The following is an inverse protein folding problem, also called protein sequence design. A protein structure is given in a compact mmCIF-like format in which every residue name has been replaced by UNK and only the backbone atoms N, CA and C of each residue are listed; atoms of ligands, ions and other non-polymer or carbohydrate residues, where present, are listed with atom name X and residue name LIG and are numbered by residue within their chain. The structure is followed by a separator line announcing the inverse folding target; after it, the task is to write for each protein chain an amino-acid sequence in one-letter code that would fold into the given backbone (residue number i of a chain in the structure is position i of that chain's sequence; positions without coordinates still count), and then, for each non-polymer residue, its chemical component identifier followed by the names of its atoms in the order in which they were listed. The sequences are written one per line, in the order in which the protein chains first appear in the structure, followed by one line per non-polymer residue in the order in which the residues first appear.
data_IF_397794355744
#
_entry.id   IF_397794355744
#
_cell.length_a   1.000
_cell.length_b   1.000
_cell.length_c   1.000
_cell.angle_alpha   90.00
_cell.angle_beta   90.00
_cell.angle_gamma   90.00
#
_symmetry.space_group_name_H-M   'P 1'
#
loop_
_entity.id
_entity.type
_entity.pdbx_description
1 polymer ?
#
# COMPACT_ATOMS: atom_id res chain seq x y z
N UNK A 1 5.15 -0.48 26.95
CA UNK A 1 4.98 1.24 26.74
C UNK A 1 3.10 2.31 26.92
N UNK A 2 2.72 0.89 26.26
CA UNK A 2 1.15 1.52 26.12
C UNK A 2 0.78 2.13 27.61
N UNK A 3 1.20 1.90 28.79
CA UNK A 3 1.10 2.38 29.88
C UNK A 3 1.49 3.84 29.79
N UNK A 4 2.28 4.30 29.32
CA UNK A 4 2.29 5.37 29.08
C UNK A 4 1.76 6.31 28.12
N UNK A 5 0.76 5.68 27.73
CA UNK A 5 0.15 6.91 26.67
C UNK A 5 -1.03 7.29 27.30
N UNK A 6 -0.92 8.68 26.98
CA UNK A 6 -2.01 9.66 27.02
C UNK A 6 -3.43 10.01 26.05
N UNK A 7 -4.47 9.68 26.60
CA UNK A 7 -5.77 10.00 25.83
C UNK A 7 -6.13 11.54 25.39
N UNK A 8 -5.63 11.98 24.68
CA UNK A 8 -5.79 13.31 23.98
C UNK A 8 -7.39 13.89 23.15
N UNK A 9 -8.14 12.73 22.66
CA UNK A 9 -9.21 13.01 22.14
C UNK A 9 -9.69 11.25 22.44
N UNK A 10 -11.28 11.18 21.53
CA UNK A 10 -11.50 10.03 21.23
C UNK A 10 -10.98 9.21 20.03
N UNK A 11 -10.52 8.08 20.60
CA UNK A 11 -9.75 6.76 19.57
C UNK A 11 -7.79 7.63 19.37
N UNK A 12 -7.80 8.96 20.14
CA UNK A 12 -6.45 9.48 19.85
C UNK A 12 -5.68 9.42 21.11
N UNK A 13 -4.55 8.69 20.88
CA UNK A 13 -3.59 8.60 22.07
C UNK A 13 -1.88 9.10 21.54
N UNK A 14 -1.62 9.70 22.97
CA UNK A 14 0.10 10.20 22.69
C UNK A 14 0.64 9.50 23.33
N UNK A 15 2.07 9.11 22.97
CA UNK A 15 3.18 8.90 23.44
C UNK A 15 4.20 10.10 23.79
N UNK A 16 4.30 10.11 25.14
CA UNK A 16 4.91 11.38 26.00
C UNK A 16 6.44 11.50 25.19
N UNK A 17 6.57 11.88 24.61
CA UNK A 17 8.40 12.54 24.12
C UNK A 17 8.98 12.31 25.21
N UNK A 18 9.95 11.46 25.29
CA UNK A 18 10.99 11.31 26.59
C UNK A 18 12.10 10.41 25.53
N UNK A 19 13.12 10.40 26.79
CA UNK A 19 14.66 9.75 26.19
C UNK A 19 14.91 10.77 25.13
N UNK A 20 15.32 9.74 24.40
CA UNK A 20 15.75 10.40 22.67
C UNK A 20 15.11 10.69 21.78
N UNK A 21 13.46 10.58 21.82
CA UNK A 21 12.24 10.85 21.49
C UNK A 21 12.86 12.20 21.18
N UNK A 22 12.73 12.51 19.22
CA UNK A 22 12.92 14.12 18.84
C UNK A 22 11.19 14.78 19.19
N UNK A 23 10.51 14.42 18.98
CA UNK A 23 8.77 14.52 18.50
C UNK A 23 7.88 13.26 19.89
N UNK A 24 7.05 13.10 20.00
CA UNK A 24 5.92 12.18 20.57
C UNK A 24 5.52 11.42 19.28
N UNK A 25 4.88 10.13 20.18
CA UNK A 25 4.08 9.37 19.12
C UNK A 25 2.54 9.97 19.20
N UNK A 26 2.02 9.49 18.24
CA UNK A 26 0.69 9.46 18.03
C UNK A 26 -0.24 8.79 17.46
N UNK A 27 -0.89 7.39 18.05
CA UNK A 27 -1.04 6.63 17.85
C UNK A 27 -3.06 6.47 17.89
N UNK A 28 -3.76 6.12 16.51
CA UNK A 28 -5.37 6.43 16.29
C UNK A 28 -5.87 4.56 16.60
N UNK A 29 -6.30 4.55 17.35
CA UNK A 29 -6.77 3.22 18.17
C UNK A 29 -7.89 3.39 19.02
N UNK A 30 -8.57 2.27 19.08
CA UNK A 30 -9.92 1.57 19.80
C UNK A 30 -8.98 1.55 21.53
N UNK A 31 -9.55 1.49 21.61
CA UNK A 31 -9.39 1.07 24.19
C UNK A 31 -9.45 -0.77 23.30
N UNK A 32 -10.20 -1.16 22.77
CA UNK A 32 -10.50 -2.99 22.53
C UNK A 32 -8.63 -2.83 21.42
N UNK A 33 -8.63 -2.35 20.39
CA UNK A 33 -7.10 -2.45 19.70
C UNK A 33 -5.72 -2.26 20.11
N UNK A 34 -6.20 -1.08 21.45
CA UNK A 34 -4.92 -0.88 22.42
C UNK A 34 -4.45 -2.20 22.68
N UNK A 35 -5.54 -2.94 23.44
CA UNK A 35 -5.35 -4.26 24.24
C UNK A 35 -4.62 -5.76 23.43
N UNK A 36 -4.94 -5.38 21.92
CA UNK A 36 -4.51 -6.42 21.40
C UNK A 36 -2.45 -7.33 21.53
N UNK A 37 -2.35 -8.29 21.92
CA UNK A 37 -1.64 -8.94 21.85
C UNK A 37 -0.34 -8.55 21.24
N UNK A 38 0.98 -8.15 21.51
CA UNK A 38 1.78 -7.48 20.20
C UNK A 38 2.06 -6.25 20.26
N UNK A 39 1.10 -5.32 21.15
CA UNK A 39 0.78 -3.57 21.01
C UNK A 39 1.61 -3.15 21.31
N UNK A 40 2.60 -3.54 22.34
CA UNK A 40 3.64 -3.19 23.14
C UNK A 40 4.87 -2.76 22.56
N UNK A 41 4.88 -3.98 21.49
CA UNK A 41 6.24 -4.29 20.40
C UNK A 41 5.85 -2.58 19.31
N UNK A 42 4.87 -2.99 19.21
CA UNK A 42 4.32 -2.01 17.89
C UNK A 42 4.48 -0.40 18.78
N UNK A 43 3.80 -0.04 19.52
CA UNK A 43 4.19 1.19 20.37
C UNK A 43 5.75 1.28 20.65
N UNK A 44 6.52 0.48 20.86
CA UNK A 44 8.03 0.78 21.04
C UNK A 44 8.19 1.18 19.84
N UNK A 45 8.11 0.43 18.65
CA UNK A 45 8.53 0.63 17.17
C UNK A 45 8.34 2.48 16.59
N UNK A 46 7.02 2.73 16.92
CA UNK A 46 6.74 4.18 17.20
C UNK A 46 7.95 5.23 18.19
N UNK A 47 7.93 5.16 19.56
CA UNK A 47 8.71 5.56 20.15
C UNK A 47 10.72 5.25 19.54
N UNK A 48 10.80 4.76 18.81
CA UNK A 48 12.00 4.21 18.03
C UNK A 48 12.01 5.38 16.59
N UNK A 49 11.30 5.20 16.00
CA UNK A 49 10.78 6.16 14.96
C UNK A 49 10.75 7.67 15.45
N UNK A 50 10.07 7.82 16.24
CA UNK A 50 10.35 9.15 17.15
C UNK A 50 11.81 9.87 17.36
N UNK A 51 12.80 9.06 17.41
CA UNK A 51 13.88 9.26 17.56
C UNK A 51 14.74 9.82 16.32
N UNK A 52 14.70 9.49 14.91
CA UNK A 52 15.21 9.80 13.77
C UNK A 52 15.05 11.08 13.57
N UNK A 53 16.53 11.89 12.95
CA UNK A 53 16.78 12.72 12.49
C UNK A 53 15.79 13.61 11.64
N UNK A 54 15.77 15.31 11.88
CA UNK A 54 14.38 15.45 11.13
C UNK A 54 13.05 15.28 11.26
N UNK A 55 12.30 14.42 11.62
CA UNK A 55 11.28 13.98 11.54
C UNK A 55 9.99 15.40 11.77
N UNK A 56 9.41 15.52 11.76
CA UNK A 56 8.37 16.22 11.81
C UNK A 56 6.80 15.97 12.50
N UNK A 57 6.82 16.76 13.73
CA UNK A 57 5.68 17.35 14.32
C UNK A 57 5.27 15.85 15.36
N UNK A 58 5.42 14.57 15.16
CA UNK A 58 5.00 13.03 15.59
C UNK A 58 4.84 11.78 14.94
N UNK A 59 6.13 10.63 15.53
CA UNK A 59 6.14 9.27 14.37
C UNK A 59 4.23 8.64 14.79
N UNK A 60 3.36 8.26 13.30
CA UNK A 60 2.55 7.95 13.37
C UNK A 60 2.06 6.93 13.52
N UNK A 61 0.86 6.59 13.74
CA UNK A 61 0.82 4.99 13.98
C UNK A 61 -1.07 5.03 13.67
N UNK A 62 -1.66 4.54 12.43
CA UNK A 62 -2.76 3.82 12.48
C UNK A 62 -3.50 2.76 12.88
N UNK A 63 -4.89 2.66 13.31
CA UNK A 63 -5.45 1.98 13.76
C UNK A 63 -5.46 0.41 13.49
N UNK A 64 -4.84 -0.37 12.36
CA UNK A 64 -4.17 -1.28 11.96
C UNK A 64 -2.60 -1.32 12.37
N UNK A 65 -2.42 -0.87 13.41
CA UNK A 65 -0.53 -1.11 13.47
C UNK A 65 -0.14 -2.19 14.25
N UNK A 66 0.79 -2.75 13.82
CA UNK A 66 1.34 -4.06 14.22
C UNK A 66 2.64 -3.97 14.19
N UNK A 67 3.75 -4.75 14.71
CA UNK A 67 4.99 -4.95 14.60
C UNK A 67 5.46 -5.35 12.90
N UNK A 68 6.41 -4.03 12.82
CA UNK A 68 7.04 -4.46 11.66
C UNK A 68 8.34 -4.36 11.88
N UNK A 69 9.34 -4.39 10.38
CA UNK A 69 10.69 -3.94 10.20
C UNK A 69 11.07 -2.64 10.57
N UNK A 70 11.81 -2.66 11.99
CA UNK A 70 12.45 -1.33 12.26
C UNK A 70 10.99 0.20 12.89
N UNK A 71 10.43 0.22 11.66
CA UNK A 71 9.12 0.88 11.65
C UNK A 71 8.01 0.00 12.38
N UNK A 72 7.04 0.52 12.68
CA UNK A 72 5.83 -0.66 12.94
C UNK A 72 4.82 -0.86 11.10
N UNK A 73 4.62 -1.72 11.11
CA UNK A 73 2.67 -1.75 10.04
C UNK A 73 2.30 -0.97 10.47
N UNK A 74 1.37 0.21 9.56
CA UNK A 74 0.70 1.17 9.67
C UNK A 74 1.10 2.30 10.29
N UNK A 75 2.73 2.54 10.28
CA UNK A 75 3.42 4.08 10.52
C UNK A 75 3.10 4.89 9.51
N UNK A 76 3.35 5.84 10.09
CA UNK A 76 3.23 7.37 9.04
C UNK A 76 4.42 8.00 9.78
N UNK A 77 5.67 8.31 9.03
CA UNK A 77 6.71 9.48 9.53
C UNK A 77 7.27 10.57 8.68
N UNK A 78 6.83 11.50 9.09
CA UNK A 78 7.76 12.42 7.63
C UNK A 78 8.67 13.38 8.32
N UNK A 79 9.27 13.11 7.33
CA UNK A 79 10.72 13.73 7.27
C UNK A 79 11.18 15.12 6.80
N UNK A 80 12.15 15.56 6.93
CA UNK A 80 12.35 17.09 6.55
C UNK A 80 13.38 16.69 5.19
N UNK A 81 13.08 17.17 4.02
CA UNK A 81 13.91 16.44 3.05
C UNK A 81 15.14 17.42 2.87
N UNK A 82 15.29 19.07 2.88
CA UNK A 82 16.00 19.82 2.75
C UNK A 82 15.79 20.70 4.28
N UNK A 83 16.90 20.92 4.69
CA UNK A 83 16.63 22.60 6.19
C UNK A 83 17.68 23.26 6.45
N UNK A 84 17.77 24.66 5.23
CA UNK A 84 18.49 25.97 6.02
C UNK A 84 18.17 26.06 7.09
N UNK A 85 17.37 25.62 8.38
CA UNK A 85 17.22 25.82 9.83
C UNK A 85 17.75 24.47 10.57
N UNK A 86 18.25 23.73 10.40
CA UNK A 86 18.19 22.51 11.05
C UNK A 86 18.65 21.18 10.56
N UNK A 87 18.92 19.83 11.48
CA UNK A 87 18.59 19.01 10.83
C UNK A 87 18.41 18.05 9.65
N UNK A 88 19.28 17.32 8.25
CA UNK A 88 18.39 17.24 7.28
C UNK A 88 17.97 15.46 7.67
N UNK A 89 16.85 15.34 7.06
CA UNK A 89 15.69 14.36 7.82
C UNK A 89 16.25 12.58 6.80
N UNK A 90 15.94 11.79 7.57
CA UNK A 90 16.63 10.48 6.72
C UNK A 90 15.54 9.83 6.10
N UNK A 91 16.07 8.77 5.18
CA UNK A 91 15.34 7.62 4.57
C UNK A 91 15.70 6.57 5.01
N UNK A 92 14.60 5.60 5.42
CA UNK A 92 14.84 4.34 6.14
C UNK A 92 13.41 3.49 5.30
N UNK A 93 14.26 2.38 5.11
CA UNK A 93 13.62 1.41 3.85
C UNK A 93 13.29 0.35 4.50
N UNK A 94 13.20 0.58 5.88
CA UNK A 94 11.96 -0.37 7.07
C UNK A 94 11.14 0.72 7.55
N UNK A 95 11.28 1.87 6.94
CA UNK A 95 9.65 2.84 7.03
C UNK A 95 8.74 2.92 5.60
N UNK A 96 9.33 2.11 4.93
CA UNK A 96 8.68 2.34 3.39
C UNK A 96 7.83 0.81 3.38
N UNK A 97 8.72 -0.37 3.41
CA UNK A 97 8.39 -1.31 3.86
C UNK A 97 9.72 -2.31 2.50
N UNK A 98 9.53 -3.56 2.59
CA UNK A 98 9.81 -4.91 1.64
C UNK A 98 9.36 -5.43 0.43
N UNK A 99 7.60 -5.14 0.19
CA UNK A 99 7.01 -4.48 -0.81
C UNK A 99 6.58 -3.66 -1.28
N UNK A 100 7.94 -3.00 -1.71
CA UNK A 100 7.63 -1.44 -2.64
C UNK A 100 6.61 -1.34 -3.32
N UNK A 101 5.30 -0.12 -2.67
CA UNK A 101 4.60 0.36 -3.53
C UNK A 101 3.24 -1.60 -3.63
N UNK A 102 3.12 -2.03 -2.76
CA UNK A 102 1.92 -3.37 -2.34
C UNK A 102 1.04 -1.79 -1.90
N UNK A 103 0.32 -2.55 -2.99
CA UNK A 103 -1.41 -1.52 -3.16
C UNK A 103 -2.25 -1.86 -3.87
N UNK A 104 -3.38 -1.24 -3.34
CA UNK A 104 -4.87 -1.91 -4.13
C UNK A 104 -5.21 -0.89 -5.24
N UNK A 105 -5.79 -1.71 -6.47
CA UNK A 105 -6.67 -0.89 -7.71
C UNK A 105 -8.41 -1.33 -7.79
N UNK A 106 -9.22 -0.78 -7.26
CA UNK A 106 -10.36 -1.13 -7.50
C UNK A 106 -10.81 -0.65 -9.08
N UNK A 107 -11.91 -1.86 -9.64
CA UNK A 107 -12.36 -1.86 -10.85
C UNK A 107 -13.71 -2.16 -10.99
N UNK A 108 -14.26 -1.05 -11.33
CA UNK A 108 -15.70 -0.62 -10.96
C UNK A 108 -16.53 -1.52 -12.50
N UNK A 109 -17.48 -2.05 -11.88
CA UNK A 109 -18.55 -2.60 -13.46
C UNK A 109 -19.51 -2.14 -13.25
N UNK A 110 -20.51 -1.92 -14.73
CA UNK A 110 -22.16 -1.38 -14.57
C UNK A 110 -22.89 -2.84 -14.16
N UNK A 111 -22.16 -4.41 -13.78
CA UNK A 111 -22.86 -5.53 -13.54
C UNK A 111 -22.96 -5.34 -11.90
N UNK A 112 -24.10 -5.71 -11.92
CA UNK A 112 -24.77 -5.79 -10.24
C UNK A 112 -24.80 -7.52 -10.19
N UNK A 113 -24.98 -8.04 -8.59
CA UNK A 113 -25.30 -9.40 -7.79
C UNK A 113 -25.51 -10.26 -8.64
N UNK A 114 -27.38 -9.60 -9.10
CA UNK A 114 -27.49 -10.85 -10.28
C UNK A 114 -27.22 -11.28 -11.44
N UNK A 115 -26.44 -10.35 -12.52
CA UNK A 115 -25.62 -10.90 -13.31
C UNK A 115 -24.49 -11.60 -13.08
N UNK A 116 -24.21 -11.58 -12.12
CA UNK A 116 -22.99 -12.96 -11.76
C UNK A 116 -23.08 -14.14 -10.69
N UNK A 117 -24.38 -13.88 -10.16
CA UNK A 117 -25.15 -14.87 -9.33
C UNK A 117 -25.25 -16.20 -9.98
N UNK A 118 -24.79 -17.62 -9.79
CA UNK A 118 -24.70 -18.65 -10.65
C UNK A 118 -23.23 -18.99 -11.18
N UNK A 119 -23.08 -17.66 -12.30
CA UNK A 119 -21.34 -17.80 -12.69
C UNK A 119 -20.58 -17.63 -11.66
N UNK A 120 -20.72 -17.66 -10.54
CA UNK A 120 -19.30 -17.02 -9.61
C UNK A 120 -17.60 -18.29 -9.92
N UNK A 121 -17.83 -19.35 -10.03
CA UNK A 121 -16.91 -20.32 -10.24
C UNK A 121 -15.99 -20.25 -11.33
N UNK A 122 -17.32 -20.13 -12.35
CA UNK A 122 -17.05 -19.91 -13.86
C UNK A 122 -15.62 -18.76 -13.95
N UNK A 123 -16.66 -17.53 -13.67
CA UNK A 123 -15.52 -16.71 -13.13
C UNK A 123 -14.17 -16.37 -12.53
N UNK A 124 -13.87 -16.86 -11.72
CA UNK A 124 -12.89 -17.14 -10.96
C UNK A 124 -12.16 -17.86 -11.25
N UNK A 125 -12.77 -19.17 -11.87
CA UNK A 125 -11.74 -19.73 -12.61
C UNK A 125 -11.05 -19.21 -13.72
N UNK A 126 -11.35 -19.08 -14.36
CA UNK A 126 -11.12 -17.67 -15.74
C UNK A 126 -10.09 -16.92 -15.27
N UNK A 127 -10.75 -16.14 -14.26
CA UNK A 127 -9.46 -14.65 -13.54
C UNK A 127 -8.24 -15.69 -13.13
N UNK A 128 -8.49 -17.14 -12.48
CA UNK A 128 -7.00 -17.80 -11.89
C UNK A 128 -6.31 -17.93 -13.38
N UNK A 129 -7.41 -18.36 -14.40
CA UNK A 129 -6.17 -19.13 -15.16
C UNK A 129 -5.77 -18.04 -16.26
N UNK A 130 -6.21 -16.66 -16.06
CA UNK A 130 -5.77 -15.24 -16.83
C UNK A 130 -5.08 -14.37 -15.85
N UNK A 131 -4.99 -14.86 -14.68
CA UNK A 131 -3.96 -14.11 -13.65
C UNK A 131 -2.98 -14.96 -12.72
N UNK A 132 -1.60 -15.30 -13.07
CA UNK A 132 -1.23 -16.32 -12.61
C UNK A 132 -0.87 -15.67 -10.77
N UNK A 133 -1.14 -16.66 -10.01
CA UNK A 133 -0.71 -16.35 -8.65
C UNK A 133 0.57 -17.62 -7.99
N UNK A 134 0.72 -17.09 -6.64
CA UNK A 134 1.64 -17.96 -5.96
C UNK A 134 3.00 -18.03 -6.10
N UNK A 135 4.11 -17.93 -4.70
CA UNK A 135 4.95 -18.22 -4.85
C UNK A 135 5.96 -18.64 -6.21
N UNK A 136 6.74 -18.29 -6.49
CA UNK A 136 7.20 -18.68 -8.00
C UNK A 136 6.97 -18.63 -9.00
N UNK A 137 5.43 -17.98 -9.24
CA UNK A 137 4.95 -18.22 -10.36
C UNK A 137 5.43 -17.27 -11.29
N UNK A 138 5.02 -17.23 -12.74
CA UNK A 138 5.75 -16.63 -13.58
C UNK A 138 4.71 -16.04 -14.09
N UNK A 139 5.11 -14.74 -14.33
CA UNK A 139 3.63 -13.85 -15.38
C UNK A 139 3.65 -14.80 -16.72
N UNK A 140 2.62 -14.35 -17.36
CA UNK A 140 2.58 -14.12 -18.46
C UNK A 140 3.14 -13.54 -19.76
N UNK A 141 3.82 -12.69 -19.43
CA UNK A 141 4.74 -11.62 -19.76
C UNK A 141 6.19 -11.95 -19.99
N UNK A 142 6.95 -12.05 -20.92
CA UNK A 142 8.06 -11.85 -21.22
C UNK A 142 8.81 -10.90 -21.18
N UNK A 143 9.27 -10.61 -20.51
CA UNK A 143 10.30 -8.92 -20.73
C UNK A 143 11.59 -8.89 -21.34
N UNK A 144 12.28 -8.05 -22.54
CA UNK A 144 13.25 -8.42 -22.29
C UNK A 144 14.00 -7.08 -21.55
N UNK A 145 15.68 -7.45 -21.72
CA UNK A 145 16.07 -6.36 -20.29
C UNK A 145 16.24 -4.74 -20.80
N UNK A 146 15.81 -4.59 -21.55
CA UNK A 146 15.41 -2.89 -22.29
C UNK A 146 13.20 -2.81 -21.98
N UNK A 147 12.80 -4.05 -22.14
CA UNK A 147 11.21 -3.59 -21.51
C UNK A 147 11.17 -3.42 -19.85
N UNK A 148 11.58 -4.11 -19.71
CA UNK A 148 12.23 -4.08 -18.09
C UNK A 148 12.68 -2.87 -17.35
N UNK A 149 13.65 -2.15 -18.27
CA UNK A 149 14.17 -0.91 -17.95
C UNK A 149 12.69 0.23 -18.47
N UNK A 150 12.33 -0.37 -19.44
CA UNK A 150 11.17 0.55 -19.65
C UNK A 150 9.51 0.65 -18.51
N UNK A 151 9.92 -0.55 -18.02
CA UNK A 151 8.98 -0.74 -16.48
C UNK A 151 8.82 -0.07 -15.67
N UNK A 152 10.33 0.24 -15.17
CA UNK A 152 11.06 0.72 -14.12
C UNK A 152 11.10 2.26 -14.68
N UNK A 153 11.33 2.93 -15.79
CA UNK A 153 11.00 4.95 -15.91
C UNK A 153 9.67 4.67 -16.10
N UNK A 154 9.27 4.04 -16.78
CA UNK A 154 7.70 4.86 -16.60
C UNK A 154 6.88 4.34 -16.65
N UNK A 155 6.56 2.93 -15.66
CA UNK A 155 5.66 2.64 -15.00
C UNK A 155 4.58 1.90 -15.44
N UNK A 156 3.07 2.38 -15.24
CA UNK A 156 2.05 1.89 -15.78
C UNK A 156 1.58 2.75 -17.47
N UNK A 157 2.50 3.97 -17.98
CA UNK A 157 2.73 3.94 -19.24
C UNK A 157 3.59 3.28 -20.53
N UNK A 158 4.24 2.37 -19.99
CA UNK A 158 5.01 1.26 -20.11
C UNK A 158 3.34 0.16 -20.55
N UNK A 159 2.84 0.12 -19.33
CA UNK A 159 1.45 -1.43 -19.92
C UNK A 159 0.50 -0.48 -20.40
N UNK A 160 0.03 0.87 -20.98
CA UNK A 160 -0.48 1.86 -21.51
C UNK A 160 0.06 1.82 -23.19
N UNK A 161 1.31 1.90 -23.66
CA UNK A 161 1.74 2.06 -24.81
C UNK A 161 2.13 0.13 -25.34
N UNK A 162 1.89 -0.43 -24.65
CA UNK A 162 1.49 -2.22 -24.76
C UNK A 162 -0.01 -2.74 -25.07
N UNK A 163 -1.08 -1.72 -24.55
CA UNK A 163 -2.19 -2.08 -24.72
C UNK A 163 -2.73 -2.73 -23.55
N UNK A 164 -2.11 -3.01 -22.52
CA UNK A 164 -2.98 -3.56 -21.09
C UNK A 164 -3.66 -2.53 -20.33
N UNK A 165 -3.05 -1.26 -20.75
CA UNK A 165 -4.07 -0.37 -20.03
C UNK A 165 -4.83 0.82 -20.93
N UNK A 166 -5.89 1.24 -20.62
CA UNK A 166 -6.19 2.50 -21.66
C UNK A 166 -5.70 3.63 -21.18
N UNK A 167 -6.13 4.49 -21.86
CA UNK A 167 -5.10 5.90 -21.84
C UNK A 167 -5.42 6.71 -20.62
N UNK A 168 -7.12 6.41 -20.58
CA UNK A 168 -7.85 6.74 -19.11
C UNK A 168 -7.52 6.42 -17.87
N UNK A 169 -7.03 4.89 -17.90
CA UNK A 169 -6.60 4.13 -16.55
C UNK A 169 -5.97 5.21 -15.79
N UNK A 170 -4.69 5.60 -16.93
CA UNK A 170 -3.49 6.43 -16.06
C UNK A 170 -4.39 7.72 -15.38
N UNK A 171 -4.81 8.39 -15.51
CA UNK A 171 -5.92 9.29 -14.94
C UNK A 171 -6.40 9.29 -13.32
N UNK A 172 -6.40 7.92 -13.25
CA UNK A 172 -7.18 7.24 -11.74
C UNK A 172 -6.07 6.74 -11.01
N UNK A 173 -4.86 6.75 -11.32
CA UNK A 173 -3.86 6.08 -10.43
C UNK A 173 -2.68 7.34 -9.66
N UNK A 174 -2.36 6.99 -8.59
CA UNK A 174 -1.86 7.62 -7.89
C UNK A 174 -0.56 7.60 -8.63
N UNK A 175 -0.08 8.36 -8.91
CA UNK A 175 1.25 9.83 -9.56
C UNK A 175 0.81 9.32 -11.14
N UNK A 176 -0.11 9.43 -11.42
CA UNK A 176 -0.77 8.57 -12.65
C UNK A 176 -0.26 7.45 -13.31
N UNK A 177 0.64 6.53 -12.17
CA UNK A 177 1.12 5.09 -11.96
C UNK A 177 2.85 5.50 -12.77
N UNK A 178 3.15 6.12 -12.32
CA UNK A 178 4.74 6.70 -12.70
C UNK A 178 5.23 7.86 -11.82
N UNK A 179 6.23 7.39 -10.83
CA UNK A 179 7.09 8.41 -10.22
C UNK A 179 8.42 8.70 -11.56
N UNK A 180 8.08 9.86 -11.73
CA UNK A 180 9.10 10.47 -12.72
C UNK A 180 10.81 10.70 -12.59
N UNK A 181 10.87 10.61 -10.89
CA UNK A 181 12.66 10.75 -10.72
C UNK A 181 12.90 9.24 -10.60
N UNK A 182 12.29 8.51 -11.21
CA UNK A 182 12.83 6.40 -10.99
C UNK A 182 14.29 6.90 -12.11
N UNK A 183 15.36 6.15 -11.39
CA UNK A 183 16.36 5.94 -12.13
C UNK A 183 16.49 3.94 -11.93
N UNK A 184 16.61 3.42 -12.91
CA UNK A 184 16.55 2.14 -12.84
C UNK A 184 17.81 1.65 -12.81
N UNK A 185 19.22 2.25 -13.20
CA UNK A 185 20.39 2.04 -13.03
C UNK A 185 20.92 1.53 -11.76
N UNK A 186 19.63 2.16 -10.64
CA UNK A 186 20.00 1.97 -9.31
C UNK A 186 19.14 0.83 -8.54
N UNK A 187 18.71 -0.13 -9.61
CA UNK A 187 18.26 -1.62 -9.39
C UNK A 187 19.15 -2.52 -9.51
N UNK A 188 19.58 -3.23 -8.71
CA UNK A 188 20.40 -4.38 -8.59
C UNK A 188 20.03 -5.45 -9.85
N UNK A 189 20.95 -5.96 -10.67
CA UNK A 189 20.90 -6.48 -11.35
C UNK A 189 20.04 -7.95 -10.72
N UNK A 190 20.19 -8.23 -9.25
CA UNK A 190 19.69 -9.48 -8.28
C UNK A 190 17.97 -9.22 -8.36
N UNK A 191 17.80 -7.85 -7.80
CA UNK A 191 16.46 -7.46 -8.34
C UNK A 191 15.26 -7.06 -9.93
N UNK A 192 16.21 -6.87 -10.34
CA UNK A 192 16.14 -7.20 -12.34
C UNK A 192 15.59 -8.81 -12.60
N UNK A 193 16.52 -9.87 -12.21
CA UNK A 193 16.57 -10.95 -12.80
C UNK A 193 14.89 -11.51 -11.63
N UNK A 194 15.37 -11.45 -10.64
CA UNK A 194 14.13 -11.30 -9.67
C UNK A 194 12.47 -11.03 -10.80
N UNK A 195 11.95 -9.89 -10.96
CA UNK A 195 11.48 -9.28 -11.13
C UNK A 195 10.82 -9.94 -12.61
N UNK A 196 11.73 -9.51 -13.39
CA UNK A 196 11.39 -9.56 -14.57
C UNK A 196 10.84 -11.16 -15.20
N UNK A 197 10.81 -12.23 -14.55
CA UNK A 197 9.76 -12.86 -14.75
C UNK A 197 8.45 -12.74 -13.66
N UNK A 198 8.29 -11.61 -13.00
CA UNK A 198 7.14 -11.77 -12.09
C UNK A 198 6.06 -10.65 -12.52
N UNK A 199 6.50 -10.03 -13.38
CA UNK A 199 5.80 -8.56 -13.90
C UNK A 199 4.35 -9.59 -14.83
N UNK A 200 2.77 -9.01 -14.05
CA UNK A 200 1.80 -9.86 -14.49
C UNK A 200 1.31 -10.78 -13.58
N UNK A 201 1.61 -10.86 -12.79
CA UNK A 201 1.24 -11.62 -11.85
C UNK A 201 0.65 -11.46 -9.88
N UNK A 202 -0.09 -11.73 -9.52
CA UNK A 202 -0.09 -11.83 -8.02
C UNK A 202 0.67 -11.77 -7.07
N UNK A 203 1.52 -12.78 -6.83
CA UNK A 203 1.98 -13.22 -6.03
C UNK A 203 1.57 -13.88 -5.09
N UNK A 204 2.23 -13.73 -3.58
CA UNK A 204 1.55 -14.41 -2.49
C UNK A 204 1.54 -13.65 -1.62
N UNK A 205 1.05 -14.10 -0.26
CA UNK A 205 0.71 -13.35 0.95
C UNK A 205 -0.30 -13.09 1.11
N UNK A 206 -0.78 -11.67 1.21
CA UNK A 206 -1.76 -11.00 1.75
C UNK A 206 -2.29 -10.36 0.04
N UNK A 207 -1.42 -10.78 -0.78
CA UNK A 207 -1.64 -10.15 -2.47
C UNK A 207 -3.18 -11.23 -2.82
N UNK A 208 -3.88 -10.83 -3.63
CA UNK A 208 -5.42 -11.38 -3.90
C UNK A 208 -5.97 -10.76 -4.80
N UNK A 209 -7.10 -11.38 -5.59
CA UNK A 209 -7.97 -10.66 -6.85
C UNK A 209 -9.32 -11.38 -6.62
N UNK A 210 -10.35 -10.53 -6.14
CA UNK A 210 -11.49 -10.43 -5.09
C UNK A 210 -12.66 -10.13 -6.50
N UNK A 211 -13.41 -10.26 -6.79
CA UNK A 211 -15.17 -9.86 -7.07
C UNK A 211 -15.71 -9.73 -5.84
N UNK A 212 -16.44 -8.60 -5.48
CA UNK A 212 -17.07 -8.31 -4.23
C UNK A 212 -18.45 -7.49 -4.83
N UNK A 213 -18.95 -7.80 -3.67
CA UNK A 213 -20.17 -6.28 -4.20
C UNK A 213 -20.23 -5.36 -3.46
N UNK A 214 -20.50 -4.18 -3.44
CA UNK A 214 -20.69 -3.17 -2.80
C UNK A 214 -22.24 -3.02 -2.26
N UNK A 215 -22.22 -3.52 -0.52
CA UNK A 215 -23.18 -3.70 -0.21
C UNK A 215 -23.56 -2.87 0.73
N UNK A 216 -23.04 -1.46 1.13
CA UNK A 216 -23.35 -0.85 1.87
C UNK A 216 -23.13 0.65 1.13
N UNK A 217 -23.62 1.79 1.15
CA UNK A 217 -23.15 3.00 0.91
C UNK A 217 -23.53 4.28 1.79
N UNK A 218 -21.93 4.31 2.90
CA UNK A 218 -22.25 5.69 3.42
C UNK A 218 -22.12 7.24 3.16
N UNK A 219 -22.01 7.49 2.19
CA UNK A 219 -21.93 8.69 1.31
C UNK A 219 -22.22 8.72 -0.16
N UNK A 220 -23.52 8.94 -0.30
CA UNK A 220 -24.26 8.89 -1.30
C UNK A 220 -23.57 9.72 -2.62
N UNK A 221 -22.82 11.43 -2.06
CA UNK A 221 -22.23 12.07 -3.00
C UNK A 221 -20.97 11.78 -3.59
N UNK A 222 -20.10 11.18 -2.70
CA UNK A 222 -18.67 10.42 -3.04
C UNK A 222 -18.34 9.28 -3.88
N UNK A 223 -19.81 8.48 -3.42
CA UNK A 223 -20.04 7.25 -3.93
C UNK A 223 -20.57 7.51 -5.57
N UNK A 224 -21.26 8.44 -5.95
CA UNK A 224 -21.68 9.12 -7.29
C UNK A 224 -20.59 9.07 -7.76
N UNK A 225 -19.96 9.89 -6.88
CA UNK A 225 -18.44 10.94 -7.68
C UNK A 225 -17.06 9.36 -7.80
N UNK A 226 -17.30 8.63 -7.50
CA UNK A 226 -16.61 7.28 -7.57
C UNK A 226 -17.55 6.33 -9.02
N UNK A 227 -18.38 6.26 -9.27
CA UNK A 227 -19.41 5.42 -10.02
C UNK A 227 -19.83 4.30 -9.20
N UNK A 228 -19.82 4.88 -7.92
CA UNK A 228 -20.24 3.28 -7.31
C UNK A 228 -21.46 3.04 -6.67
N UNK A 229 -22.53 2.12 -6.06
CA UNK A 229 -23.87 1.89 -6.07
C UNK A 229 -24.10 0.93 -5.53
N UNK A 230 -24.89 0.96 -4.37
CA UNK A 230 -25.28 -0.51 -3.64
C UNK A 230 -26.11 -1.79 -4.55
N UNK A 231 -25.45 -3.01 -4.34
CA UNK A 231 -25.07 -4.16 -5.49
C UNK A 231 -24.49 -4.25 -6.55
N UNK A 232 -23.82 -3.29 -6.56
CA UNK A 232 -22.72 -3.24 -8.08
C UNK A 232 -21.35 -4.39 -7.44
N UNK A 233 -21.14 -5.20 -8.79
CA UNK A 233 -20.04 -6.37 -8.26
C UNK A 233 -18.77 -5.10 -9.25
N UNK A 234 -17.85 -5.42 -8.00
CA UNK A 234 -16.35 -4.88 -8.36
C UNK A 234 -15.07 -5.38 -8.32
N UNK A 235 -14.33 -5.36 -9.21
CA UNK A 235 -13.12 -6.42 -8.79
C UNK A 235 -12.02 -5.46 -8.36
N UNK A 236 -11.29 -5.95 -6.77
CA UNK A 236 -9.95 -5.44 -5.79
C UNK A 236 -9.16 -6.47 -6.66
N UNK A 237 -7.67 -5.62 -6.66
CA UNK A 237 -6.61 -6.08 -6.73
C UNK A 237 -5.56 -5.46 -5.93
N UNK A 238 -5.04 -6.73 -4.95
CA UNK A 238 -3.96 -6.47 -4.22
C UNK A 238 -2.32 -6.95 -4.53
N UNK A 239 -1.72 -5.98 -5.04
CA UNK A 239 -0.16 -6.82 -5.30
C UNK A 239 0.86 -5.66 -5.18
N UNK A 240 1.98 -5.80 -5.36
CA UNK A 240 3.31 -4.94 -5.23
C UNK A 240 3.43 -5.37 -6.65
#
# INVERSE_FOLDING_TARGET
MIDKLISKDKNIYELPQEGKMRVPGRIYSSESLLSHPGMDSAVQQVANVAQLPGIVNASMAMPDIHWGYGFPIGGVAAFRSNSTKGKTGVISPGGVGFDINCGVRLLRTDLVESDIRGKQKEIIDELYKEVPAGLGSKGKIRLSDRELESVLSIGSKWAEEKGYLWKSDLEVLEENGCIDTALPEHVSDYARKRGSKQVGSLGSGNHFLEVQKVDEVFDEAAAKAFGLFEGQAVVMMHTG
#
